data_IF_832402312563
#
_entry.id   IF_832402312563
#
_cell.length_a   1.000
_cell.length_b   1.000
_cell.length_c   1.000
_cell.angle_alpha   90.00
_cell.angle_beta   90.00
_cell.angle_gamma   90.00
#
_symmetry.space_group_name_H-M   'P 1'
#
loop_
_entity.id
_entity.type
_entity.pdbx_description
1 polymer ?
#
# COMPACT_ATOMS: atom_id res chain seq x y z
N UNK A 1 -0.71 -1.70 -23.73
CA UNK A 1 0.23 -1.34 -22.62
C UNK A 1 -0.35 -1.45 -21.70
N UNK A 2 0.24 -1.79 -20.14
CA UNK A 2 0.07 -1.91 -18.74
C UNK A 2 -0.71 -0.85 -18.51
N UNK A 3 -1.78 -1.35 -18.18
CA UNK A 3 -2.74 0.16 -17.23
C UNK A 3 -2.90 -0.47 -16.06
N UNK A 4 -3.24 0.54 -14.88
CA UNK A 4 -3.98 0.53 -13.46
C UNK A 4 -4.96 1.15 -13.23
N UNK A 5 -5.84 1.01 -13.01
CA UNK A 5 -6.99 1.98 -11.51
C UNK A 5 -6.29 1.94 -10.52
N UNK A 6 -6.22 3.13 -10.11
CA UNK A 6 -6.08 3.47 -8.64
C UNK A 6 -7.26 4.32 -8.29
N UNK A 7 -7.81 3.68 -7.15
CA UNK A 7 -8.89 3.89 -6.25
C UNK A 7 -8.41 3.95 -4.97
N UNK A 8 -8.74 5.71 -4.56
CA UNK A 8 -8.54 6.09 -3.11
C UNK A 8 -9.90 6.10 -1.98
N UNK A 9 -10.31 5.34 -1.58
CA UNK A 9 -11.98 5.25 -0.85
C UNK A 9 -11.63 5.85 0.36
N UNK A 10 -12.62 6.70 0.80
CA UNK A 10 -12.70 7.48 1.86
C UNK A 10 -14.11 7.91 2.62
N UNK A 11 -14.53 7.36 3.28
CA UNK A 11 -16.25 7.97 3.85
C UNK A 11 -17.50 7.37 3.03
N UNK A 12 -17.43 8.47 2.30
CA UNK A 12 -18.22 8.70 1.00
C UNK A 12 -17.97 9.25 -0.23
N UNK A 13 -16.65 8.92 -0.70
CA UNK A 13 -15.46 9.47 -1.44
C UNK A 13 -14.71 8.71 -2.22
N UNK A 14 -14.50 8.64 -3.85
CA UNK A 14 -14.07 7.67 -4.18
C UNK A 14 -13.10 8.82 -4.70
N UNK A 15 -11.34 9.05 -4.97
CA UNK A 15 -10.82 9.61 -5.72
C UNK A 15 -10.52 8.51 -6.53
N UNK A 16 -10.25 8.60 -7.98
CA UNK A 16 -9.62 7.65 -8.87
C UNK A 16 -8.86 8.39 -9.76
N UNK A 17 -7.93 7.48 -10.49
CA UNK A 17 -7.04 7.54 -10.98
C UNK A 17 -6.72 6.25 -12.12
N UNK A 18 -6.89 6.33 -13.66
CA UNK A 18 -6.60 5.40 -14.32
C UNK A 18 -4.96 6.16 -14.74
N UNK A 19 -4.02 4.82 -14.91
CA UNK A 19 -2.54 5.36 -15.95
C UNK A 19 -2.55 4.48 -16.57
N UNK A 20 -2.18 4.39 -17.11
CA UNK A 20 -1.22 3.90 -18.38
C UNK A 20 0.65 4.03 -18.18
N UNK A 21 1.70 3.16 -18.91
CA UNK A 21 3.27 2.93 -19.08
C UNK A 21 3.21 3.05 -20.27
N UNK A 22 3.55 4.04 -20.68
CA UNK A 22 4.34 4.35 -22.42
C UNK A 22 5.54 4.68 -22.38
N UNK A 23 6.55 3.23 -22.67
CA UNK A 23 8.16 2.85 -22.64
C UNK A 23 8.11 3.35 -21.02
N UNK A 24 8.85 4.76 -21.01
CA UNK A 24 9.25 5.15 -19.92
C UNK A 24 8.62 6.14 -18.46
N UNK A 25 7.58 6.78 -19.27
CA UNK A 25 6.04 7.57 -19.33
C UNK A 25 5.18 7.01 -18.42
N UNK A 26 4.87 7.53 -17.93
CA UNK A 26 3.16 7.39 -17.10
C UNK A 26 2.62 8.43 -17.91
N UNK A 27 1.46 8.09 -18.31
CA UNK A 27 -0.07 9.01 -18.57
C UNK A 27 -1.26 8.44 -17.84
N UNK A 28 -1.31 9.95 -17.23
CA UNK A 28 -2.80 9.73 -16.63
C UNK A 28 -4.10 9.90 -17.75
N UNK A 29 -4.59 8.61 -17.92
CA UNK A 29 -5.85 8.20 -18.96
C UNK A 29 -7.04 9.20 -18.61
N UNK A 30 -7.00 9.02 -17.36
CA UNK A 30 -8.62 9.84 -16.59
C UNK A 30 -8.70 9.98 -15.08
N UNK A 31 -9.01 10.31 -14.65
CA UNK A 31 -9.01 10.61 -13.53
C UNK A 31 -10.50 11.79 -12.77
N UNK A 32 -10.84 11.33 -11.45
CA UNK A 32 -11.87 12.22 -10.72
C UNK A 32 -12.36 11.80 -9.45
N UNK A 33 -13.10 12.27 -8.96
CA UNK A 33 -14.08 12.40 -7.75
C UNK A 33 -15.44 11.88 -7.57
N UNK A 34 -16.01 10.71 -6.70
CA UNK A 34 -17.08 10.82 -6.94
C UNK A 34 -17.41 9.99 -5.79
N UNK A 35 -18.59 10.88 -5.53
CA UNK A 35 -19.12 10.53 -3.89
C UNK A 35 -20.43 9.53 -4.15
N UNK A 36 -20.47 8.61 -3.20
CA UNK A 36 -21.43 7.50 -3.19
C UNK A 36 -22.22 7.15 -1.69
N UNK A 37 -23.26 6.53 -1.93
CA UNK A 37 -23.98 6.06 -0.82
C UNK A 37 -24.19 4.65 -0.93
N UNK A 38 -23.36 3.87 -2.00
CA UNK A 38 -23.26 2.60 -2.10
C UNK A 38 -21.80 2.47 -2.73
N UNK A 39 -20.51 1.94 -2.06
CA UNK A 39 -19.63 1.72 -2.37
C UNK A 39 -19.29 0.56 -4.04
N UNK A 40 -20.09 -0.36 -4.05
CA UNK A 40 -19.60 -1.42 -5.22
C UNK A 40 -20.76 -0.99 -6.30
N UNK A 41 -21.67 0.28 -6.26
CA UNK A 41 -22.60 0.57 -7.11
C UNK A 41 -21.52 1.90 -8.01
N UNK A 42 -20.49 2.37 -6.97
CA UNK A 42 -19.91 3.38 -7.50
C UNK A 42 -18.49 3.20 -8.54
N UNK A 43 -17.84 2.13 -7.66
CA UNK A 43 -17.30 1.56 -8.17
C UNK A 43 -17.01 0.71 -9.74
N UNK A 44 -18.60 0.22 -10.04
CA UNK A 44 -18.81 -0.56 -11.46
C UNK A 44 -19.14 0.97 -12.54
N UNK A 45 -19.75 2.10 -11.31
CA UNK A 45 -19.43 3.10 -13.09
C UNK A 45 -17.93 3.68 -13.04
N UNK A 46 -16.90 4.16 -11.80
CA UNK A 46 -15.96 4.03 -12.11
C UNK A 46 -15.32 3.63 -12.82
N UNK A 47 -15.33 2.18 -13.00
CA UNK A 47 -14.73 1.05 -13.77
C UNK A 47 -15.62 1.67 -15.60
N UNK A 48 -16.68 1.54 -15.39
CA UNK A 48 -17.45 1.48 -16.81
C UNK A 48 -16.69 3.07 -17.89
N UNK A 49 -17.17 3.64 -16.39
CA UNK A 49 -16.65 5.27 -17.14
C UNK A 49 -15.50 5.66 -17.59
N UNK A 50 -14.40 4.72 -17.41
CA UNK A 50 -12.67 4.87 -17.70
C UNK A 50 -12.49 3.36 -18.60
N UNK A 51 -13.12 3.21 -18.98
CA UNK A 51 -13.39 1.72 -19.89
C UNK A 51 -12.07 0.57 -18.77
N UNK A 52 -12.13 -0.32 -17.57
CA UNK A 52 -11.47 -0.46 -16.80
C UNK A 52 -11.79 -2.30 -16.89
N UNK A 53 -12.57 -2.59 -17.43
CA UNK A 53 -13.06 -3.60 -16.86
C UNK A 53 -12.18 -4.95 -17.03
N UNK A 54 -11.17 -4.90 -17.37
CA UNK A 54 -9.61 -6.18 -17.20
C UNK A 54 -8.56 -5.47 -16.76
N UNK A 55 -8.28 -4.25 -16.38
CA UNK A 55 -7.37 -3.70 -15.85
C UNK A 55 -7.12 -3.83 -14.27
N UNK A 56 -5.77 -3.94 -13.73
CA UNK A 56 -5.46 -4.45 -11.98
C UNK A 56 -6.32 -3.10 -11.46
N UNK A 57 -6.54 -3.72 -10.55
CA UNK A 57 -7.10 -2.11 -9.36
C UNK A 57 -6.03 -2.28 -8.23
N UNK A 58 -5.60 -0.84 -7.88
CA UNK A 58 -5.18 -0.84 -6.47
C UNK A 58 -5.75 0.00 -5.65
N UNK A 59 -5.64 -0.52 -4.44
CA UNK A 59 -6.53 0.04 -3.41
C UNK A 59 -5.90 0.80 -2.15
N UNK A 60 -6.08 1.82 -1.70
CA UNK A 60 -5.58 2.03 -0.09
C UNK A 60 -6.20 1.73 0.71
N UNK A 61 -5.31 1.63 1.81
CA UNK A 61 -5.68 0.92 3.18
C UNK A 61 -5.46 2.21 3.96
N UNK A 62 -6.62 2.41 5.24
CA UNK A 62 -7.15 3.96 5.53
C UNK A 62 -6.37 3.47 7.11
N UNK A 63 -5.86 2.56 7.40
CA UNK A 63 -5.27 2.39 8.71
C UNK A 63 -3.78 1.64 8.90
N UNK A 64 -3.19 1.79 8.57
CA UNK A 64 -1.44 1.56 8.59
C UNK A 64 -1.07 2.33 9.77
N UNK A 65 -0.49 0.90 10.29
CA UNK A 65 0.92 1.77 11.62
C UNK A 65 2.09 0.99 11.07
N UNK A 66 3.03 2.26 11.31
CA UNK A 66 4.34 1.84 11.22
C UNK A 66 4.97 1.86 12.27
N UNK A 67 6.01 0.79 12.33
CA UNK A 67 6.96 1.18 13.37
C UNK A 67 8.09 0.92 13.20
N UNK A 68 9.54 1.29 13.31
CA UNK A 68 10.43 1.30 12.98
C UNK A 68 11.86 0.97 14.18
N UNK A 69 12.93 0.18 13.98
CA UNK A 69 14.33 0.32 14.62
C UNK A 69 15.78 -0.22 14.15
N UNK A 70 16.04 -0.18 14.80
CA UNK A 70 17.80 0.07 14.40
C UNK A 70 18.33 -1.89 14.83
N UNK A 71 18.55 -2.35 13.58
CA UNK A 71 19.90 -3.86 14.02
C UNK A 71 21.15 -3.00 13.46
N UNK A 72 22.04 -4.50 13.75
CA UNK A 72 23.17 -4.32 13.34
C UNK A 72 23.54 -5.18 11.68
N UNK A 73 24.35 -4.89 11.03
CA UNK A 73 24.12 -5.63 9.92
C UNK A 73 24.92 -6.70 9.76
N UNK A 74 25.41 -7.05 10.70
CA UNK A 74 26.50 -8.43 10.74
C UNK A 74 25.35 -9.54 10.55
N UNK A 75 24.39 -9.61 11.19
CA UNK A 75 23.22 -10.56 11.27
C UNK A 75 23.20 -11.37 9.87
N UNK A 76 23.00 -12.55 9.55
CA UNK A 76 22.74 -13.36 8.43
C UNK A 76 21.63 -12.98 8.41
N UNK A 77 20.80 -13.35 7.24
CA UNK A 77 19.06 -13.01 6.85
C UNK A 77 18.41 -14.14 7.55
N UNK A 78 18.27 -15.61 8.09
CA UNK A 78 18.00 -16.02 8.94
C UNK A 78 17.85 -15.25 10.14
N UNK A 79 18.61 -14.85 11.19
CA UNK A 79 18.75 -14.59 12.04
C UNK A 79 18.03 -13.09 12.28
N UNK A 80 18.18 -12.27 11.12
CA UNK A 80 17.84 -11.16 10.85
C UNK A 80 16.01 -11.18 10.53
N UNK A 81 15.78 -11.96 9.89
CA UNK A 81 14.02 -12.41 10.02
C UNK A 81 13.76 -12.74 11.53
N UNK A 82 14.16 -13.41 12.49
CA UNK A 82 13.59 -13.62 13.60
C UNK A 82 13.95 -12.50 14.84
N UNK A 83 14.84 -11.93 14.10
CA UNK A 83 15.12 -10.60 15.08
C UNK A 83 14.21 -9.68 14.93
N UNK A 84 13.47 -9.49 13.69
CA UNK A 84 12.52 -8.42 12.74
C UNK A 84 11.14 -9.14 13.59
N UNK A 85 11.04 -10.48 13.08
CA UNK A 85 9.65 -11.02 14.10
C UNK A 85 9.75 -10.86 15.67
N UNK A 86 10.55 -10.92 16.36
CA UNK A 86 11.01 -10.96 17.96
C UNK A 86 10.58 -8.98 18.29
N UNK A 87 11.17 -8.17 17.79
CA UNK A 87 10.82 -6.89 17.89
C UNK A 87 9.44 -6.40 17.50
N UNK A 88 9.13 -7.10 16.51
CA UNK A 88 7.64 -6.46 16.14
C UNK A 88 6.45 -7.20 17.48
N UNK A 89 6.94 -8.46 17.70
CA UNK A 89 5.93 -9.19 18.54
C UNK A 89 6.31 -8.64 20.13
N UNK A 90 7.48 -7.92 20.42
CA UNK A 90 7.54 -6.98 21.74
C UNK A 90 6.86 -6.00 21.49
N UNK A 91 7.03 -5.24 20.12
CA UNK A 91 6.10 -4.00 19.89
C UNK A 91 4.49 -3.71 20.42
N UNK A 92 3.94 -5.20 19.73
CA UNK A 92 2.38 -5.54 19.58
C UNK A 92 2.38 -5.48 21.07
N UNK A 93 3.07 -6.21 22.10
CA UNK A 93 2.62 -6.63 23.13
C UNK A 93 2.81 -5.58 24.48
N UNK A 94 3.51 -4.66 23.95
CA UNK A 94 3.79 -3.11 24.44
C UNK A 94 2.58 -2.21 24.27
N UNK A 95 2.22 -2.53 23.42
CA UNK A 95 0.58 -1.53 22.49
C UNK A 95 -0.37 -2.25 23.18
N UNK A 96 -0.32 -3.38 24.08
CA UNK A 96 -2.07 -4.10 24.00
C UNK A 96 -2.16 -4.68 22.45
N UNK A 97 -1.58 -4.70 21.43
CA UNK A 97 -2.15 -5.23 20.42
C UNK A 97 -1.94 -6.72 19.82
N UNK A 98 -3.19 -7.27 19.43
CA UNK A 98 -3.25 -8.57 19.41
C UNK A 98 -2.59 -9.05 17.53
N UNK A 99 -1.32 -9.25 17.96
CA UNK A 99 -0.52 -9.30 16.71
C UNK A 99 -1.22 -10.22 15.48
N UNK A 100 -1.91 -11.64 15.98
CA UNK A 100 -2.52 -12.43 15.00
C UNK A 100 -3.38 -11.41 14.31
N UNK A 101 -4.07 -10.35 14.54
CA UNK A 101 -5.06 -9.59 14.04
C UNK A 101 -4.45 -8.81 13.00
N UNK A 102 -3.11 -8.97 12.96
CA UNK A 102 -2.21 -8.20 11.99
C UNK A 102 -1.56 -8.48 10.53
N UNK A 103 -2.06 -8.04 9.54
CA UNK A 103 -0.87 -8.40 8.53
C UNK A 103 -0.20 -7.75 8.09
N UNK A 104 1.35 -8.11 8.29
CA UNK A 104 2.61 -7.30 8.72
C UNK A 104 3.41 -7.55 7.27
N UNK A 105 4.39 -6.57 6.88
CA UNK A 105 5.83 -6.26 5.99
C UNK A 105 6.59 -5.44 6.59
N UNK A 106 7.97 -5.77 6.13
CA UNK A 106 8.91 -4.98 6.33
C UNK A 106 9.81 -4.49 5.54
N UNK A 107 10.24 -3.66 5.37
CA UNK A 107 11.74 -3.29 4.25
C UNK A 107 12.99 -3.00 5.09
N UNK A 108 13.65 -2.81 4.87
CA UNK A 108 15.07 -2.83 5.31
C UNK A 108 15.96 -1.83 4.31
N UNK A 109 16.04 -0.60 5.35
CA UNK A 109 16.69 0.44 4.39
C UNK A 109 18.01 0.04 5.25
N UNK A 110 19.11 0.79 4.40
CA UNK A 110 20.55 0.95 5.02
C UNK A 110 20.72 2.66 5.41
N UNK A 111 21.06 2.72 6.87
CA UNK A 111 21.69 4.08 7.58
C UNK A 111 22.66 4.58 6.64
N UNK A 112 22.31 5.69 6.24
CA UNK A 112 23.41 6.63 5.66
C UNK A 112 24.21 7.23 6.89
N UNK A 113 23.64 7.42 7.73
CA UNK A 113 24.61 8.00 9.01
C UNK A 113 25.58 6.83 9.97
N UNK A 114 25.18 5.29 9.80
CA UNK A 114 25.41 4.27 10.27
C UNK A 114 25.79 2.98 9.28
N UNK A 115 26.81 2.82 8.67
CA UNK A 115 26.61 1.67 8.19
C UNK A 115 26.88 0.19 8.53
N UNK A 116 27.04 0.61 10.10
CA UNK A 116 26.98 -0.58 10.63
C UNK A 116 25.59 -0.87 11.55
N UNK A 117 24.75 0.00 10.78
CA UNK A 117 23.42 -0.42 11.13
C UNK A 117 22.07 -0.37 9.92
N UNK A 118 21.36 -1.35 10.05
CA UNK A 118 20.19 -1.45 9.16
C UNK A 118 18.74 -0.91 9.79
N UNK A 119 18.04 0.29 9.81
CA UNK A 119 16.47 0.66 9.77
C UNK A 119 15.69 -0.38 9.14
N UNK A 120 14.95 -1.13 10.32
CA UNK A 120 14.24 -1.69 9.63
C UNK A 120 12.65 -0.93 10.00
N UNK A 121 11.92 -0.88 8.59
CA UNK A 121 10.51 -0.16 8.84
C UNK A 121 10.05 -1.53 8.83
N UNK A 122 8.79 -1.23 9.94
CA UNK A 122 7.66 -2.40 9.77
C UNK A 122 6.33 -1.63 9.12
N UNK A 123 5.96 -2.17 8.41
CA UNK A 123 4.31 -1.75 8.23
C UNK A 123 3.07 -2.83 8.62
N UNK A 124 2.20 -2.43 9.17
CA UNK A 124 0.90 -3.42 9.58
C UNK A 124 -0.38 -2.72 9.66
N UNK A 125 -0.88 -3.71 8.97
CA UNK A 125 -2.32 -3.27 8.86
C UNK A 125 -3.85 -4.41 9.84
N UNK A 126 -4.74 -3.96 10.10
CA UNK A 126 -5.44 -5.24 11.01
C UNK A 126 -6.35 -6.06 9.45
N UNK A 127 -6.42 -7.51 9.97
CA UNK A 127 -6.45 -8.25 8.68
C UNK A 127 -7.96 -8.21 8.35
N UNK A 128 -9.21 -7.66 9.56
CA UNK A 128 -10.66 -6.79 9.08
C UNK A 128 -10.74 -5.79 7.72
N UNK A 129 -10.05 -4.61 8.23
CA UNK A 129 -9.63 -4.02 7.11
C UNK A 129 -9.50 -4.29 5.72
N UNK A 130 -8.29 -5.46 5.49
CA UNK A 130 -7.35 -5.97 4.47
C UNK A 130 -9.15 -6.94 3.88
N UNK A 131 -9.49 -7.51 4.53
CA UNK A 131 -10.89 -8.71 4.33
C UNK A 131 -11.88 -7.44 4.26
N UNK A 132 -12.64 -6.39 4.49
CA UNK A 132 -13.30 -5.39 4.21
C UNK A 132 -12.63 -5.09 2.74
N UNK A 133 -11.60 -4.70 2.44
CA UNK A 133 -11.28 -3.98 1.19
C UNK A 133 -11.40 -5.16 -0.07
N UNK A 134 -11.15 -6.38 0.13
CA UNK A 134 -11.54 -7.65 -0.36
C UNK A 134 -12.45 -7.91 -0.55
N UNK A 135 -13.86 -7.65 -0.02
CA UNK A 135 -15.39 -7.77 0.33
C UNK A 135 -15.61 -6.63 -0.89
N UNK A 136 -15.60 -5.67 -0.69
CA UNK A 136 -15.76 -4.48 -1.26
C UNK A 136 -15.54 -4.65 -2.71
N UNK A 137 -14.88 -5.31 -3.07
CA UNK A 137 -13.95 -5.63 -4.43
C UNK A 137 -14.00 -7.05 -5.21
N UNK A 138 -14.74 -7.88 -4.61
CA UNK A 138 -15.39 -9.08 -4.97
C UNK A 138 -15.54 -8.72 -6.63
N UNK A 139 -15.24 -9.46 -7.14
CA UNK A 139 -16.07 -9.81 -9.05
C UNK A 139 -14.68 -8.88 -9.82
N UNK A 140 -13.79 -8.16 -8.87
CA UNK A 140 -13.24 -6.71 -9.85
C UNK A 140 -11.74 -7.73 -9.88
N UNK A 141 -10.62 -7.31 -10.89
CA UNK A 141 -9.27 -7.64 -10.64
C UNK A 141 -8.39 -6.70 -9.52
N UNK A 142 -8.57 -6.88 -8.14
CA UNK A 142 -7.96 -6.27 -7.44
C UNK A 142 -6.46 -6.95 -7.32
N UNK A 143 -5.67 -6.30 -7.21
CA UNK A 143 -4.17 -6.78 -7.67
C UNK A 143 -3.41 -6.05 -6.41
N UNK A 144 -3.77 -4.92 -5.73
CA UNK A 144 -2.70 -4.56 -4.87
C UNK A 144 -3.67 -3.46 -4.01
N UNK A 145 -3.32 -3.88 -2.13
CA UNK A 145 -3.89 -3.36 -1.27
C UNK A 145 -2.81 -2.70 -0.62
N UNK A 146 -2.44 -1.03 -1.19
CA UNK A 146 -1.24 -0.24 -0.52
C UNK A 146 -1.70 0.58 0.44
N UNK A 147 -0.90 0.57 1.85
CA UNK A 147 -0.69 1.76 2.57
C UNK A 147 -0.87 2.93 1.45
N UNK A 148 -0.91 4.29 1.98
CA UNK A 148 -1.01 5.36 1.66
C UNK A 148 0.06 6.08 1.43
N UNK A 149 0.97 6.25 2.62
CA UNK A 149 2.10 6.78 2.89
C UNK A 149 2.74 6.05 1.89
N UNK A 150 2.88 4.99 1.45
CA UNK A 150 3.94 4.08 0.51
C UNK A 150 3.79 4.63 -0.45
N UNK A 151 2.32 4.23 -1.15
CA UNK A 151 2.18 5.05 -2.43
C UNK A 151 2.63 6.56 -2.46
N UNK A 152 2.20 7.37 -1.66
CA UNK A 152 2.76 8.95 -1.65
C UNK A 152 4.35 9.56 -1.35
N UNK A 153 5.06 7.75 -1.21
CA UNK A 153 6.85 8.11 -1.03
C UNK A 153 7.45 7.38 -2.21
N UNK A 154 6.63 6.81 -2.83
CA UNK A 154 7.01 6.21 -4.94
C UNK A 154 6.26 7.11 -5.65
N UNK A 155 5.48 8.39 -5.20
CA UNK A 155 5.53 9.28 -5.70
C UNK A 155 6.57 10.72 -5.99
N UNK A 156 7.24 10.63 -4.19
CA UNK A 156 8.19 11.67 -4.12
C UNK A 156 9.28 11.19 -5.10
N UNK A 157 9.58 9.98 -5.48
CA UNK A 157 10.38 9.12 -5.97
C UNK A 157 10.94 9.23 -7.43
N UNK A 158 9.19 10.06 -7.91
CA UNK A 158 9.25 10.06 -9.44
C UNK A 158 9.42 10.99 -9.81
N UNK A 159 10.99 11.34 -10.19
CA UNK A 159 11.52 12.96 -11.09
C UNK A 159 10.67 12.68 -12.63
N UNK A 160 9.40 14.29 -12.68
CA UNK A 160 9.83 14.25 -13.86
C UNK A 160 10.83 14.81 -14.77
N UNK A 161 10.39 13.96 -15.90
CA UNK A 161 11.70 14.30 -16.65
C UNK A 161 11.66 15.96 -17.15
N UNK A 162 12.63 16.84 -16.82
CA UNK A 162 12.86 18.03 -16.89
C UNK A 162 12.57 18.19 -18.54
N UNK A 163 12.03 18.89 -19.61
CA UNK A 163 11.88 18.60 -21.17
C UNK A 163 12.45 19.87 -21.70
#
# INVERSE_FOLDING_TARGET
>A
MPSCLGLYIENNLIKYAKVSKEREAIKVEAFGIKFYDKLNEAIKQIISETYSFKIPISVNLSQEMYNYFYMFSLINKKDMQKAVETEFSSYCTDQGINENSLESRYVLVNSFEDKEKIKVIHVSANKMEINKRLQQLEGNRLTTISPLSISISNLVDFKPREN
#
